data_IF_195292577194
#
_entry.id   IF_195292577194
#
_cell.length_a   1.000
_cell.length_b   1.000
_cell.length_c   1.000
_cell.angle_alpha   90.00
_cell.angle_beta   90.00
_cell.angle_gamma   90.00
#
_symmetry.space_group_name_H-M   'P 1'
#
loop_
_entity.id
_entity.type
_entity.pdbx_description
1 polymer ?
#
# COMPACT_ATOMS: atom_id res chain seq x y z
N UNK A 1 7.73 -17.83 20.60
CA UNK A 1 8.42 -17.46 19.63
C UNK A 1 8.64 -15.86 18.83
N UNK A 2 7.49 -15.94 18.41
CA UNK A 2 7.02 -14.53 17.69
C UNK A 2 7.38 -13.19 18.17
N UNK A 3 6.98 -13.32 19.78
CA UNK A 3 6.77 -12.21 20.81
C UNK A 3 8.65 -12.26 20.65
N UNK A 4 9.55 -12.92 21.31
CA UNK A 4 10.97 -12.51 21.58
C UNK A 4 11.88 -12.09 20.28
N UNK A 5 10.77 -12.49 18.93
CA UNK A 5 11.60 -12.02 17.54
C UNK A 5 11.55 -10.31 18.15
N UNK A 6 10.05 -9.96 18.08
CA UNK A 6 9.52 -8.56 18.21
C UNK A 6 10.92 -7.86 19.04
N UNK A 7 10.74 -8.43 19.85
CA UNK A 7 11.60 -7.90 21.09
C UNK A 7 13.11 -7.47 20.82
N UNK A 8 13.59 -8.39 20.36
CA UNK A 8 14.70 -8.64 19.58
C UNK A 8 15.05 -7.41 18.60
N UNK A 9 14.11 -7.32 17.78
CA UNK A 9 14.32 -6.31 16.59
C UNK A 9 13.80 -4.65 17.07
N UNK A 10 13.30 -4.94 17.94
CA UNK A 10 13.12 -3.25 18.60
C UNK A 10 14.50 -3.14 19.27
N UNK A 11 14.81 -4.20 20.06
CA UNK A 11 16.37 -3.63 20.61
C UNK A 11 17.44 -3.27 20.10
N UNK A 12 17.33 -3.93 18.61
CA UNK A 12 18.63 -3.84 17.67
C UNK A 12 18.17 -2.18 16.99
N UNK A 13 17.09 -2.20 16.38
CA UNK A 13 16.72 -0.85 15.59
C UNK A 13 16.91 -0.02 16.59
N UNK A 14 16.86 0.35 17.92
CA UNK A 14 16.99 1.11 19.31
C UNK A 14 18.32 1.68 19.39
N UNK A 15 19.19 0.46 19.36
CA UNK A 15 20.60 0.12 19.66
C UNK A 15 21.30 1.06 18.57
N UNK A 16 20.80 0.36 16.95
CA UNK A 16 21.02 1.14 15.78
C UNK A 16 21.17 3.06 15.30
N UNK A 17 20.22 3.59 16.18
CA UNK A 17 19.69 4.44 16.40
C UNK A 17 18.31 4.44 14.83
N UNK A 18 18.16 2.95 14.58
CA UNK A 18 17.26 2.87 13.10
C UNK A 18 15.88 3.12 13.17
N UNK A 19 15.42 3.59 12.11
CA UNK A 19 14.15 3.56 12.14
C UNK A 19 13.49 2.37 11.85
N UNK A 20 12.44 1.69 13.07
CA UNK A 20 11.56 0.73 12.44
C UNK A 20 10.17 0.62 11.37
N UNK A 21 10.02 -0.22 10.68
CA UNK A 21 8.93 -0.23 9.66
C UNK A 21 8.48 -1.36 9.80
N UNK A 22 6.56 -1.29 10.42
CA UNK A 22 5.81 -2.71 10.22
C UNK A 22 5.19 -2.17 9.51
N UNK A 23 5.04 -3.23 8.37
CA UNK A 23 4.09 -3.25 7.56
C UNK A 23 3.11 -4.05 7.60
N UNK A 24 1.34 -3.83 6.96
CA UNK A 24 0.05 -4.43 7.12
C UNK A 24 0.49 -5.08 8.73
N UNK A 25 0.20 -4.19 9.81
CA UNK A 25 0.18 -4.09 11.14
C UNK A 25 -1.36 -4.25 10.92
N UNK A 26 -2.20 -4.20 10.52
CA UNK A 26 -3.55 -4.48 10.84
C UNK A 26 -4.21 -5.90 11.46
N UNK A 27 -2.72 -7.18 10.86
CA UNK A 27 -3.07 -8.01 11.38
C UNK A 27 -3.14 -8.26 13.41
N UNK A 28 -2.34 -7.11 13.51
CA UNK A 28 -2.41 -6.76 15.36
C UNK A 28 -3.80 -5.71 15.61
N UNK A 29 -4.40 -5.02 14.48
CA UNK A 29 -5.47 -3.98 15.05
C UNK A 29 -6.56 -4.08 14.83
N UNK A 30 -6.94 -5.71 14.55
CA UNK A 30 -8.15 -5.63 14.36
C UNK A 30 -9.42 -6.00 16.26
N UNK A 31 -10.24 -5.26 16.38
CA UNK A 31 -11.05 -5.55 17.10
C UNK A 31 -10.91 -6.80 18.32
N UNK A 32 -10.99 -6.85 19.72
CA UNK A 32 -10.82 -7.97 20.56
C UNK A 32 -11.87 -8.61 20.23
N UNK A 33 -12.25 -9.95 20.15
CA UNK A 33 -13.30 -10.77 19.85
C UNK A 33 -13.20 -11.46 21.40
N UNK A 34 -14.24 -12.10 22.00
CA UNK A 34 -14.48 -12.94 23.13
C UNK A 34 -14.31 -14.48 22.36
N UNK A 35 -14.16 -14.59 21.59
CA UNK A 35 -14.28 -16.07 20.85
C UNK A 35 -12.60 -16.46 20.64
N UNK A 36 -11.80 -15.19 20.29
CA UNK A 36 -10.27 -15.53 19.73
C UNK A 36 -9.64 -14.77 21.17
N UNK A 37 -8.80 -15.68 21.94
CA UNK A 37 -8.00 -15.47 23.18
C UNK A 37 -6.85 -15.03 23.03
N UNK A 38 -5.96 -16.07 21.28
CA UNK A 38 -4.55 -16.33 21.24
C UNK A 38 -4.50 -14.63 20.61
N UNK A 39 -5.30 -14.61 19.65
CA UNK A 39 -5.23 -12.98 18.91
C UNK A 39 -5.27 -11.42 20.18
N UNK A 40 -6.33 -11.40 20.61
CA UNK A 40 -6.29 -11.17 22.01
C UNK A 40 -4.90 -10.92 22.50
N UNK A 41 -4.06 -11.89 22.84
CA UNK A 41 -3.08 -12.03 23.64
C UNK A 41 -2.04 -11.41 23.24
N UNK A 42 -1.72 -11.54 21.71
CA UNK A 42 -1.14 -10.97 20.52
C UNK A 42 -1.06 -9.30 20.40
N UNK A 43 -2.43 -9.15 20.31
CA UNK A 43 -2.78 -7.65 20.23
C UNK A 43 -2.63 -7.12 21.53
N UNK A 44 -2.61 -7.49 22.64
CA UNK A 44 -2.00 -7.15 24.49
C UNK A 44 -0.20 -6.75 24.01
N UNK A 45 0.28 -8.51 24.06
CA UNK A 45 1.87 -7.74 23.72
C UNK A 45 2.01 -6.75 22.79
N UNK A 46 1.03 -6.45 21.74
CA UNK A 46 1.87 -5.55 20.85
C UNK A 46 1.50 -4.17 21.27
N UNK A 47 0.38 -4.02 21.84
CA UNK A 47 0.41 -2.77 22.93
C UNK A 47 1.38 -2.21 23.95
N UNK A 48 1.83 -3.11 24.33
CA UNK A 48 2.99 -2.86 25.43
C UNK A 48 3.99 -3.09 24.53
N UNK A 49 4.75 -3.35 23.57
CA UNK A 49 5.62 -3.22 22.64
C UNK A 49 5.58 -1.89 22.20
N UNK A 50 4.49 -1.14 21.81
CA UNK A 50 4.34 -0.12 21.24
C UNK A 50 4.98 1.39 22.53
N UNK A 51 4.09 0.77 23.14
CA UNK A 51 4.62 1.77 25.00
C UNK A 51 5.48 1.49 25.02
N UNK A 52 6.76 0.76 25.50
CA UNK A 52 8.04 1.10 25.86
C UNK A 52 8.79 1.05 24.75
N UNK A 53 8.43 1.14 23.43
CA UNK A 53 9.50 1.50 22.22
C UNK A 53 9.91 2.66 22.18
N UNK A 54 11.03 2.88 22.26
CA UNK A 54 12.35 3.88 22.56
C UNK A 54 12.66 5.03 21.28
N UNK A 55 12.48 4.12 20.44
CA UNK A 55 12.64 4.59 18.85
C UNK A 55 11.53 5.49 17.86
N UNK A 56 11.92 5.45 16.23
CA UNK A 56 11.27 5.73 15.87
C UNK A 56 10.36 4.39 15.22
N UNK A 57 9.21 4.59 15.08
CA UNK A 57 8.42 2.81 14.47
C UNK A 57 7.21 3.87 13.33
N UNK A 58 7.29 3.65 12.35
CA UNK A 58 6.53 3.90 11.33
C UNK A 58 5.72 2.19 11.35
N UNK A 59 4.19 2.65 11.13
CA UNK A 59 3.44 1.41 11.13
C UNK A 59 2.18 1.93 9.54
N UNK A 60 2.22 0.71 8.69
CA UNK A 60 1.45 1.06 7.45
C UNK A 60 0.16 -0.28 7.85
N UNK A 61 -1.09 0.42 7.25
CA UNK A 61 -2.27 -0.38 7.59
C UNK A 61 -2.87 -0.14 6.38
N UNK A 62 -3.78 -0.86 5.79
CA UNK A 62 -4.89 -0.49 4.91
C UNK A 62 -6.36 -0.99 5.29
N UNK A 63 -6.50 -1.32 6.61
CA UNK A 63 -7.36 -0.69 7.55
C UNK A 63 -7.53 -0.04 8.70
N UNK A 64 -7.91 1.20 8.57
CA UNK A 64 -8.09 2.35 9.26
C UNK A 64 -9.29 2.47 10.28
N UNK A 65 -10.18 1.46 9.36
CA UNK A 65 -11.20 1.42 10.24
C UNK A 65 -11.78 0.57 11.79
N UNK A 66 -10.99 -0.66 12.12
CA UNK A 66 -10.96 -1.73 13.04
C UNK A 66 -9.85 -1.25 13.93
N UNK A 67 -9.27 -0.08 14.14
CA UNK A 67 -8.64 0.10 15.15
C UNK A 67 -9.22 0.30 16.73
N UNK A 68 -8.40 -0.62 17.34
CA UNK A 68 -8.65 -0.57 18.95
C UNK A 68 -8.13 1.04 19.31
N UNK A 69 -8.83 1.64 19.88
CA UNK A 69 -9.02 2.73 20.84
C UNK A 69 -7.81 3.36 21.44
N UNK A 70 -7.52 1.73 22.14
CA UNK A 70 -6.50 1.51 23.11
C UNK A 70 -4.61 1.60 21.66
N UNK A 71 -4.88 1.33 20.76
CA UNK A 71 -3.61 1.41 19.55
C UNK A 71 -3.62 3.24 19.63
N UNK A 72 -4.39 4.20 19.61
CA UNK A 72 -4.70 5.32 19.17
C UNK A 72 -4.01 6.50 19.69
N UNK A 73 -4.50 5.66 21.31
CA UNK A 73 -3.45 6.67 22.39
C UNK A 73 -2.20 6.47 22.60
N UNK A 74 -1.70 5.67 21.47
CA UNK A 74 -0.15 5.51 22.04
C UNK A 74 0.41 5.69 20.60
N UNK A 75 -0.20 6.12 19.60
CA UNK A 75 0.60 6.66 17.96
C UNK A 75 0.67 8.22 18.24
N UNK A 76 1.87 8.74 18.29
CA UNK A 76 1.43 10.30 17.98
C UNK A 76 1.05 11.03 16.94
N UNK A 77 1.53 10.20 15.64
CA UNK A 77 0.67 10.89 14.78
C UNK A 77 0.16 9.75 13.50
N UNK A 78 -0.89 10.46 12.97
CA UNK A 78 -1.43 9.56 11.43
C UNK A 78 -1.12 10.30 10.26
N UNK A 79 -0.94 9.82 9.59
CA UNK A 79 -0.83 9.87 8.22
C UNK A 79 -1.84 9.65 7.59
N UNK A 80 -3.15 10.32 6.62
CA UNK A 80 -4.31 9.57 6.51
C UNK A 80 -3.92 9.79 4.58
N UNK A 81 -3.86 8.82 3.75
CA UNK A 81 -3.61 9.02 2.45
C UNK A 81 -5.07 8.47 1.74
N UNK A 82 -5.72 9.83 1.58
CA UNK A 82 -7.19 9.18 0.89
C UNK A 82 -6.59 9.09 -0.89
N UNK A 83 -8.22 8.29 -1.29
CA UNK A 83 -8.33 8.01 -2.78
C UNK A 83 -7.66 9.13 -3.67
N UNK A 84 -7.15 9.60 -4.64
CA UNK A 84 -6.74 10.10 -5.49
C UNK A 84 -7.51 10.87 -6.13
N UNK A 85 -7.52 12.23 -6.06
CA UNK A 85 -8.51 13.16 -6.72
C UNK A 85 -7.59 13.11 -8.47
N UNK A 86 -8.74 14.14 -9.56
CA UNK A 86 -8.30 14.01 -11.01
C UNK A 86 -7.17 14.58 -11.16
N UNK A 87 -7.08 15.70 -10.58
CA UNK A 87 -5.53 16.38 -10.27
C UNK A 87 -4.37 15.83 -10.23
N UNK A 88 -4.34 14.90 -9.23
CA UNK A 88 -3.52 14.16 -8.35
C UNK A 88 -3.24 12.96 -9.56
N UNK A 89 -3.80 12.41 -10.26
CA UNK A 89 -3.85 11.19 -11.00
C UNK A 89 -3.22 11.62 -12.00
N UNK A 90 -3.83 12.72 -12.83
CA UNK A 90 -3.26 13.32 -13.97
C UNK A 90 -1.42 13.57 -13.43
N UNK A 91 -1.11 14.42 -12.14
CA UNK A 91 0.17 14.66 -11.63
C UNK A 91 0.91 12.85 -12.00
N UNK A 92 0.52 12.23 -11.29
CA UNK A 92 1.60 11.07 -11.43
C UNK A 92 1.29 10.09 -12.45
N UNK A 93 0.32 10.05 -13.40
CA UNK A 93 0.60 10.09 -14.59
C UNK A 93 1.53 10.49 -15.47
N UNK A 94 1.74 12.13 -15.23
CA UNK A 94 2.64 12.97 -16.12
C UNK A 94 4.06 12.32 -15.88
N UNK A 95 3.78 12.19 -14.29
CA UNK A 95 5.55 11.66 -13.53
C UNK A 95 6.18 10.90 -14.37
N UNK A 96 5.32 9.48 -14.12
CA UNK A 96 5.38 8.41 -15.06
C UNK A 96 5.74 8.46 -16.28
N UNK A 97 4.70 9.30 -16.83
CA UNK A 97 4.99 9.22 -18.49
C UNK A 97 6.80 9.81 -18.70
N UNK A 98 6.77 10.83 -17.86
CA UNK A 98 8.28 11.44 -17.87
C UNK A 98 8.85 10.56 -17.18
N UNK A 99 9.33 10.22 -16.35
CA UNK A 99 10.11 9.35 -15.68
C UNK A 99 10.50 8.12 -16.59
N UNK A 100 9.64 7.36 -17.89
CA UNK A 100 9.83 6.35 -18.31
C UNK A 100 10.09 7.10 -19.69
N UNK A 101 9.94 8.43 -19.91
CA UNK A 101 10.97 9.01 -21.28
C UNK A 101 10.04 8.73 -22.43
N UNK A 102 8.44 8.77 -22.10
CA UNK A 102 7.41 8.29 -23.28
C UNK A 102 6.83 9.49 -23.47
N UNK A 103 6.50 9.77 -25.13
CA UNK A 103 5.85 10.62 -25.36
C UNK A 103 4.56 10.54 -25.35
N UNK A 104 3.41 10.87 -24.74
CA UNK A 104 2.55 10.30 -24.08
C UNK A 104 1.50 11.35 -23.74
N UNK A 105 0.29 11.91 -23.87
CA UNK A 105 -0.36 12.65 -22.95
C UNK A 105 -1.49 12.35 -21.86
N UNK A 106 -1.07 12.32 -20.43
CA UNK A 106 -1.58 12.11 -19.68
C UNK A 106 -2.80 12.21 -19.65
N UNK A 107 -3.50 13.02 -19.44
CA UNK A 107 -5.05 13.74 -19.82
C UNK A 107 -5.90 12.63 -20.47
N UNK A 108 -5.30 12.02 -21.33
CA UNK A 108 -6.29 10.67 -22.25
C UNK A 108 -6.49 9.39 -20.94
N UNK A 109 -5.68 9.36 -19.90
CA UNK A 109 -5.15 8.05 -18.94
C UNK A 109 -6.02 8.55 -17.63
N UNK A 110 -6.19 10.00 -17.45
CA UNK A 110 -6.81 10.54 -16.06
C UNK A 110 -8.46 9.97 -15.81
N UNK A 111 -9.07 9.33 -16.71
CA UNK A 111 -10.60 9.36 -16.86
C UNK A 111 -10.21 7.74 -16.02
N UNK A 112 -9.68 6.94 -16.23
CA UNK A 112 -9.69 5.83 -15.30
C UNK A 112 -9.53 5.56 -14.33
N UNK A 113 -10.42 5.51 -13.05
CA UNK A 113 -10.13 5.06 -11.57
C UNK A 113 -8.60 4.09 -10.79
N UNK A 114 -7.78 4.75 -11.35
CA UNK A 114 -6.37 3.82 -11.00
C UNK A 114 -6.18 4.41 -9.65
N UNK A 115 -5.62 3.49 -9.33
CA UNK A 115 -4.55 3.98 -7.85
C UNK A 115 -2.72 4.21 -8.53
N UNK A 116 -2.01 4.66 -7.45
CA UNK A 116 -0.60 4.96 -8.22
C UNK A 116 0.27 4.03 -8.52
N UNK A 117 0.13 2.70 -8.12
CA UNK A 117 0.71 1.32 -7.97
C UNK A 117 0.38 0.77 -9.27
N UNK A 118 -0.72 0.61 -9.61
CA UNK A 118 -1.85 0.20 -10.68
C UNK A 118 -1.10 0.93 -12.01
N UNK A 119 -0.94 2.23 -11.75
CA UNK A 119 -0.91 3.61 -12.85
C UNK A 119 0.95 2.98 -13.21
N UNK A 120 1.71 2.53 -12.10
CA UNK A 120 3.02 2.05 -12.36
C UNK A 120 3.30 1.05 -13.61
N UNK A 121 2.22 -0.43 -13.10
CA UNK A 121 2.20 -1.57 -13.54
C UNK A 121 2.15 -1.41 -14.96
N UNK A 122 0.80 -0.26 -15.11
CA UNK A 122 0.24 -0.32 -16.31
C UNK A 122 1.73 0.55 -17.31
N UNK A 123 1.95 1.48 -16.97
CA UNK A 123 3.03 1.47 -17.92
C UNK A 123 4.59 0.86 -17.92
N UNK A 124 4.76 -0.18 -17.01
CA UNK A 124 5.98 -1.12 -16.82
C UNK A 124 5.42 -1.67 -18.23
N UNK A 125 4.34 -2.60 -17.98
CA UNK A 125 3.68 -4.02 -18.93
C UNK A 125 3.50 -3.17 -20.18
N UNK A 126 2.70 -1.68 -20.37
CA UNK A 126 3.00 -1.45 -21.69
C UNK A 126 4.20 -1.50 -22.50
N UNK A 127 5.08 -0.91 -21.87
CA UNK A 127 6.66 -0.77 -22.34
C UNK A 127 7.07 -1.86 -22.46
N UNK A 128 6.92 -3.21 -21.41
CA UNK A 128 7.52 -4.85 -22.08
C UNK A 128 6.70 -5.19 -23.21
N UNK A 129 5.32 -4.88 -23.76
CA UNK A 129 4.66 -4.96 -24.24
C UNK A 129 4.72 -4.51 -25.69
N UNK A 130 5.46 -3.39 -25.78
CA UNK A 130 6.16 -2.62 -26.86
C UNK A 130 7.72 -3.20 -27.18
N UNK A 131 8.19 -3.22 -26.39
CA UNK A 131 9.63 -4.00 -26.52
C UNK A 131 9.50 -5.28 -26.89
N UNK A 132 8.58 -6.25 -26.66
CA UNK A 132 8.07 -7.16 -27.11
C UNK A 132 7.88 -7.43 -28.69
N UNK A 133 7.57 -6.45 -29.19
CA UNK A 133 6.79 -6.15 -30.06
C UNK A 133 7.91 -5.32 -31.26
N UNK A 134 8.74 -5.35 -30.33
CA UNK A 134 9.80 -4.19 -31.52
C UNK A 134 9.28 -2.98 -31.67
N UNK A 135 8.63 -2.22 -31.01
CA UNK A 135 7.74 -1.10 -31.46
C UNK A 135 8.14 0.29 -30.40
N UNK A 136 7.93 1.74 -30.76
CA UNK A 136 7.89 2.49 -29.75
C UNK A 136 6.88 2.41 -29.01
N UNK A 137 6.70 2.72 -27.81
CA UNK A 137 4.93 2.80 -27.00
C UNK A 137 4.34 3.65 -27.34
N UNK A 138 3.28 2.98 -27.29
CA UNK A 138 2.30 4.31 -27.97
C UNK A 138 0.88 4.04 -27.10
N UNK A 139 -0.35 5.33 -26.67
CA UNK A 139 -1.19 5.14 -26.28
C UNK A 139 -1.95 4.04 -26.33
N UNK A 140 -1.95 3.06 -27.31
CA UNK A 140 -2.68 1.84 -27.65
C UNK A 140 -2.06 0.59 -26.99
N UNK A 141 -0.77 0.27 -26.53
CA UNK A 141 -0.29 -0.43 -25.83
C UNK A 141 -0.64 0.19 -24.71
N UNK A 142 -1.06 1.22 -23.41
CA UNK A 142 -1.20 1.81 -22.41
C UNK A 142 -2.72 1.04 -22.26
N UNK A 143 -3.59 1.74 -23.59
CA UNK A 143 -5.12 1.12 -23.24
C UNK A 143 -5.53 0.08 -23.20
N UNK A 144 -4.87 -1.02 -24.01
CA UNK A 144 -5.09 -2.12 -24.12
C UNK A 144 -4.42 -3.20 -22.85
N UNK A 145 -3.25 -2.73 -21.83
CA UNK A 145 -3.10 -2.61 -20.54
C UNK A 145 -4.52 -2.70 -19.74
N UNK A 146 -4.73 -1.29 -20.04
CA UNK A 146 -5.66 -1.10 -19.06
C UNK A 146 -7.17 -1.44 -19.10
N UNK A 147 -7.64 -2.06 -20.53
CA UNK A 147 -8.64 -2.84 -20.61
C UNK A 147 -8.46 -4.13 -20.14
N UNK A 148 -7.41 -4.77 -20.26
CA UNK A 148 -6.84 -6.16 -19.53
C UNK A 148 -7.43 -5.53 -17.68
N UNK A 149 -6.82 -4.85 -17.48
CA UNK A 149 -7.14 -4.44 -16.07
C UNK A 149 -8.38 -4.67 -15.28
N UNK A 150 -9.21 -3.30 -16.09
CA UNK A 150 -10.63 -3.38 -16.11
C UNK A 150 -11.10 -4.80 -16.09
N UNK A 151 -11.11 -5.85 -17.14
CA UNK A 151 -11.59 -6.53 -17.58
C UNK A 151 -11.36 -7.66 -16.33
N UNK A 152 -10.02 -8.03 -15.71
CA UNK A 152 -10.23 -8.85 -14.48
C UNK A 152 -10.87 -8.19 -13.36
N UNK A 153 -10.75 -7.07 -13.15
CA UNK A 153 -11.32 -6.39 -12.01
C UNK A 153 -12.87 -6.74 -12.18
N UNK A 154 -13.55 -6.41 -13.06
CA UNK A 154 -14.75 -6.67 -13.36
C UNK A 154 -15.02 -8.21 -13.29
N UNK A 155 -14.52 -9.26 -13.55
CA UNK A 155 -14.77 -10.45 -13.54
C UNK A 155 -14.69 -11.02 -11.95
N UNK A 156 -13.68 -10.93 -11.61
CA UNK A 156 -13.65 -10.56 -9.90
C UNK A 156 -14.92 -10.07 -9.63
N UNK A 157 -15.12 -9.32 -9.60
CA UNK A 157 -16.48 -8.66 -8.75
C UNK A 157 -17.40 -9.39 -8.95
N UNK A 158 -17.76 -10.27 -10.08
CA UNK A 158 -18.56 -10.71 -10.72
C UNK A 158 -18.92 -12.32 -9.78
N UNK A 159 -17.58 -12.65 -9.55
CA UNK A 159 -17.45 -13.66 -8.47
C UNK A 159 -17.63 -13.81 -7.35
N UNK A 160 -17.42 -12.24 -7.07
CA UNK A 160 -17.30 -12.57 -5.22
C UNK A 160 -18.98 -11.82 -4.73
N UNK A 161 -19.89 -12.06 -5.96
CA UNK A 161 -21.47 -12.09 -5.70
C UNK A 161 -22.11 -13.06 -6.47
#
# INVERSE_FOLDING_TARGET
MLIILAIVYYNIAFVWNAILLLDEADIYFEKRDTVNLERNAMTCIFLRQLEYYQGILFLTTNRVMTFDPAFCSRISMFFHYPTLNLEEKAAIWKNFIKKAKLDLNSDDFVKHNLNGHEIHNIIHTAKLLAKNRKKSITAKHVNQVIEVIQQFQKDINELTY
#
